data_IF_504471958743
#
_entry.id   IF_504471958743
#
_cell.length_a   1.000
_cell.length_b   1.000
_cell.length_c   1.000
_cell.angle_alpha   90.00
_cell.angle_beta   90.00
_cell.angle_gamma   90.00
#
_symmetry.space_group_name_H-M   'P 1'
#
loop_
_entity.id
_entity.type
_entity.pdbx_description
1 polymer ?
#
# COMPACT_ATOMS: atom_id res chain seq x y z
N UNK A 1 -32.35 -24.45 68.07
CA UNK A 1 -32.25 -23.45 66.54
C UNK A 1 -32.56 -24.25 64.89
N UNK A 2 -33.57 -23.90 64.69
CA UNK A 2 -34.25 -24.84 63.47
C UNK A 2 -33.65 -23.33 62.40
N UNK A 3 -32.46 -24.27 61.48
CA UNK A 3 -32.00 -24.05 60.38
C UNK A 3 -33.00 -24.09 59.17
N UNK A 4 -33.68 -23.14 58.59
CA UNK A 4 -34.22 -23.08 57.89
C UNK A 4 -33.62 -22.75 56.21
N UNK A 5 -33.27 -24.10 55.57
CA UNK A 5 -32.66 -23.75 54.30
C UNK A 5 -33.58 -24.14 52.91
N UNK A 6 -33.84 -22.66 52.32
CA UNK A 6 -34.84 -22.68 51.52
C UNK A 6 -33.79 -22.52 50.08
N UNK A 7 -33.98 -23.74 49.38
CA UNK A 7 -33.67 -23.89 48.19
C UNK A 7 -34.54 -23.58 46.91
N UNK A 8 -34.03 -22.61 46.43
CA UNK A 8 -34.90 -21.91 44.99
C UNK A 8 -34.43 -22.26 43.78
N UNK A 9 -34.62 -22.86 42.71
CA UNK A 9 -34.17 -23.32 41.66
C UNK A 9 -35.72 -22.93 40.44
N UNK A 10 -35.13 -22.31 39.74
CA UNK A 10 -35.94 -21.70 38.64
C UNK A 10 -35.35 -21.85 37.64
N UNK A 11 -35.82 -21.99 36.33
CA UNK A 11 -35.76 -21.79 34.94
C UNK A 11 -36.81 -20.86 34.11
N UNK A 12 -36.22 -19.59 34.05
CA UNK A 12 -36.50 -18.38 33.57
C UNK A 12 -36.57 -18.83 31.76
N UNK A 13 -37.53 -18.80 31.06
CA UNK A 13 -37.71 -18.47 29.74
C UNK A 13 -38.26 -17.52 28.63
N UNK A 14 -37.36 -16.55 28.60
CA UNK A 14 -37.88 -15.54 27.79
C UNK A 14 -37.46 -15.49 26.39
N UNK A 15 -38.77 -15.50 25.46
CA UNK A 15 -38.84 -15.36 24.39
C UNK A 15 -39.61 -14.24 23.50
N UNK A 16 -39.22 -13.29 22.62
CA UNK A 16 -40.05 -12.44 22.15
C UNK A 16 -40.56 -13.39 20.78
N UNK A 17 -41.82 -12.94 21.04
CA UNK A 17 -42.65 -13.29 20.01
C UNK A 17 -42.91 -12.51 18.48
N UNK A 18 -42.43 -11.28 18.98
CA UNK A 18 -42.57 -10.00 18.05
C UNK A 18 -41.86 -9.13 18.24
N UNK A 19 -41.17 -8.26 17.80
CA UNK A 19 -40.12 -6.90 18.19
C UNK A 19 -40.53 -5.68 17.59
N UNK A 20 -41.73 -5.69 16.53
CA UNK A 20 -41.82 -4.96 14.76
C UNK A 20 -40.77 -5.24 14.16
N UNK A 21 -40.32 -6.26 14.07
CA UNK A 21 -39.90 -7.00 12.73
C UNK A 21 -38.03 -6.53 12.94
N UNK A 22 -37.49 -6.20 13.86
CA UNK A 22 -36.29 -5.37 14.29
C UNK A 22 -35.07 -6.75 13.89
N UNK A 23 -35.42 -7.75 14.60
CA UNK A 23 -34.68 -9.29 14.23
C UNK A 23 -34.68 -9.40 13.23
N UNK A 24 -35.52 -9.23 12.14
CA UNK A 24 -35.26 -9.33 10.49
C UNK A 24 -34.57 -8.32 10.06
N UNK A 25 -34.59 -6.81 10.43
CA UNK A 25 -34.08 -6.29 10.12
C UNK A 25 -32.38 -6.42 10.61
N UNK A 26 -31.64 -6.33 11.67
CA UNK A 26 -30.82 -6.52 12.13
C UNK A 26 -30.18 -7.71 11.46
N UNK A 27 -30.75 -9.03 10.85
CA UNK A 27 -30.25 -10.04 10.61
C UNK A 27 -29.34 -9.47 8.97
N UNK A 28 -30.82 -9.06 8.12
CA UNK A 28 -30.01 -8.24 7.11
C UNK A 28 -29.06 -6.94 7.07
N UNK A 29 -29.04 -6.38 8.23
CA UNK A 29 -27.89 -5.32 8.08
C UNK A 29 -26.58 -6.34 8.54
N UNK A 30 -26.97 -7.52 9.48
CA UNK A 30 -25.30 -8.15 9.60
C UNK A 30 -24.87 -9.19 8.25
N UNK A 31 -25.94 -9.23 7.19
CA UNK A 31 -25.66 -10.19 6.55
C UNK A 31 -24.92 -8.66 5.41
N UNK A 32 -25.79 -7.92 5.18
CA UNK A 32 -25.23 -6.60 4.30
C UNK A 32 -23.63 -5.90 4.80
N UNK A 33 -23.37 -6.19 6.24
CA UNK A 33 -21.68 -5.75 6.80
C UNK A 33 -20.96 -6.92 6.65
N UNK A 34 -21.52 -8.20 6.18
CA UNK A 34 -20.89 -8.94 5.43
C UNK A 34 -20.12 -8.98 4.56
N UNK A 35 -20.94 -8.73 3.18
CA UNK A 35 -20.92 -8.52 1.92
C UNK A 35 -19.80 -7.18 1.59
N UNK A 36 -20.01 -6.11 2.87
CA UNK A 36 -19.06 -5.04 3.23
C UNK A 36 -17.79 -5.22 3.19
N UNK A 37 -17.74 -6.66 3.96
CA UNK A 37 -16.34 -6.93 4.47
C UNK A 37 -15.82 -7.24 3.69
N UNK A 38 -16.10 -7.99 2.51
CA UNK A 38 -15.52 -8.99 0.92
C UNK A 38 -15.30 -7.27 0.38
N UNK A 39 -15.79 -6.87 -0.10
CA UNK A 39 -15.34 -5.59 -0.57
C UNK A 39 -14.40 -4.93 0.26
N UNK A 40 -14.38 -4.55 1.24
CA UNK A 40 -13.43 -4.10 2.10
C UNK A 40 -11.71 -4.86 2.05
N UNK A 41 -11.92 -5.91 2.13
CA UNK A 41 -11.15 -7.17 1.90
C UNK A 41 -10.42 -6.84 0.45
N UNK A 42 -11.16 -6.19 -0.81
CA UNK A 42 -10.79 -6.59 -2.10
C UNK A 42 -10.08 -5.25 -2.06
N UNK A 43 -10.60 -3.86 -1.64
CA UNK A 43 -10.01 -2.82 -1.66
C UNK A 43 -8.70 -2.76 -1.20
N UNK A 44 -8.57 -3.23 0.19
CA UNK A 44 -7.14 -4.19 0.85
C UNK A 44 -6.07 -4.44 -0.27
N UNK A 45 -6.39 -5.26 -0.48
CA UNK A 45 -5.68 -6.33 -1.62
C UNK A 45 -5.53 -5.45 -2.90
N UNK A 46 -6.46 -4.75 -3.29
CA UNK A 46 -6.10 -3.82 -5.02
C UNK A 46 -4.89 -2.48 -3.70
N UNK A 47 -5.53 -1.81 -2.87
CA UNK A 47 -4.48 -0.81 -2.29
C UNK A 47 -2.55 -1.37 -2.47
N UNK A 48 -3.34 -2.86 -1.71
CA UNK A 48 -1.78 -3.54 -1.51
C UNK A 48 -0.54 -3.75 -2.28
N UNK A 49 -1.73 -4.26 -3.76
CA UNK A 49 -0.75 -4.59 -5.16
C UNK A 49 -0.35 -3.13 -5.94
N UNK A 50 -1.10 -2.24 -5.70
CA UNK A 50 -1.08 -1.35 -6.22
C UNK A 50 0.40 -0.65 -5.29
N UNK A 51 0.89 -0.34 -4.01
CA UNK A 51 1.58 0.18 -3.25
C UNK A 51 2.76 -0.66 -3.66
N UNK A 52 2.78 -2.05 -3.84
CA UNK A 52 4.03 -2.95 -4.27
C UNK A 52 4.40 -2.72 -5.36
N UNK A 53 3.09 -2.83 -6.70
CA UNK A 53 4.14 -2.20 -7.75
C UNK A 53 4.57 -1.41 -7.97
N UNK A 54 4.04 -0.13 -7.53
CA UNK A 54 4.59 1.05 -7.57
C UNK A 54 6.33 1.41 -6.47
N UNK A 55 6.40 0.52 -5.45
CA UNK A 55 7.53 0.46 -5.01
C UNK A 55 8.59 -0.41 -5.50
N UNK A 56 7.68 -1.66 -6.34
CA UNK A 56 9.10 -2.40 -7.43
C UNK A 56 9.13 -1.08 -8.29
N UNK A 57 8.56 -0.49 -8.78
CA UNK A 57 9.28 0.21 -10.04
C UNK A 57 10.14 1.24 -9.83
N UNK A 58 9.54 1.92 -8.32
CA UNK A 58 10.73 3.11 -7.55
C UNK A 58 11.85 2.26 -7.59
N UNK A 59 12.40 0.38 -6.77
CA UNK A 59 13.28 0.36 -7.15
C UNK A 59 14.12 0.32 -8.20
N UNK A 60 13.36 -0.44 -9.14
CA UNK A 60 13.94 -0.35 -10.66
C UNK A 60 14.86 0.80 -11.20
N UNK A 61 13.91 2.02 -10.90
CA UNK A 61 14.78 3.48 -11.44
C UNK A 61 15.94 3.57 -10.61
N UNK A 62 15.57 3.77 -9.17
CA UNK A 62 17.14 3.50 -8.12
C UNK A 62 18.01 2.71 -8.34
N UNK A 63 17.94 1.57 -9.16
CA UNK A 63 18.45 0.87 -9.04
C UNK A 63 19.74 1.33 -10.73
N UNK A 64 18.82 1.49 -11.98
CA UNK A 64 18.91 2.22 -12.87
C UNK A 64 20.01 3.71 -12.46
N UNK A 65 19.50 4.24 -11.98
CA UNK A 65 20.35 5.46 -11.58
C UNK A 65 21.54 4.88 -11.20
N UNK A 66 21.74 4.25 -9.94
CA UNK A 66 22.95 3.87 -9.36
C UNK A 66 23.77 3.53 -10.40
N UNK A 67 23.26 2.61 -11.11
CA UNK A 67 24.27 1.86 -13.04
C UNK A 67 24.54 3.27 -13.60
N UNK A 68 24.22 4.50 -13.98
CA UNK A 68 24.61 5.86 -14.27
C UNK A 68 25.52 6.47 -13.51
N UNK A 69 25.12 6.52 -12.04
CA UNK A 69 26.30 6.84 -10.93
C UNK A 69 27.58 6.56 -11.14
N UNK A 70 27.97 4.87 -11.19
CA UNK A 70 28.93 3.78 -11.37
C UNK A 70 29.69 4.57 -12.26
N UNK A 71 28.57 4.79 -14.00
CA UNK A 71 29.90 5.47 -15.00
C UNK A 71 30.27 6.91 -15.10
N UNK A 72 29.30 6.99 -14.01
CA UNK A 72 29.53 8.78 -14.00
C UNK A 72 31.19 9.00 -12.97
N UNK A 73 31.09 7.94 -12.18
CA UNK A 73 32.31 7.85 -10.90
C UNK A 73 33.47 7.40 -11.78
N UNK A 74 33.31 6.64 -12.86
CA UNK A 74 34.27 5.83 -13.54
C UNK A 74 35.29 6.97 -14.60
N UNK A 75 33.76 7.46 -15.43
CA UNK A 75 34.58 8.75 -15.57
C UNK A 75 35.49 9.62 -15.24
N UNK A 76 34.65 10.52 -14.61
CA UNK A 76 35.53 11.21 -13.48
C UNK A 76 36.62 10.83 -12.72
N UNK A 77 36.66 9.70 -12.20
CA UNK A 77 37.98 8.90 -12.00
C UNK A 77 38.99 8.74 -12.71
N UNK A 78 39.01 8.73 -14.25
CA UNK A 78 39.68 8.42 -15.32
C UNK A 78 40.50 9.77 -15.72
N UNK A 79 39.15 10.86 -16.14
CA UNK A 79 39.92 12.28 -15.80
C UNK A 79 40.57 12.81 -14.70
N UNK A 80 40.59 12.32 -13.92
CA UNK A 80 41.25 12.77 -12.84
C UNK A 80 42.55 12.09 -12.95
N UNK A 81 42.84 11.39 -13.11
CA UNK A 81 43.73 10.44 -13.80
C UNK A 81 44.65 10.71 -15.02
N UNK A 82 43.91 11.33 -15.80
CA UNK A 82 44.70 12.05 -16.62
C UNK A 82 45.49 13.31 -16.76
N UNK A 83 44.39 14.16 -16.25
CA UNK A 83 44.54 15.21 -15.55
C UNK A 83 45.87 15.23 -14.81
N UNK A 84 46.30 14.37 -13.75
CA UNK A 84 47.56 14.27 -12.66
C UNK A 84 48.49 13.84 -13.63
N UNK A 85 48.59 13.10 -14.70
CA UNK A 85 49.88 12.70 -15.36
C UNK A 85 49.97 14.03 -16.41
N UNK A 86 48.82 14.67 -16.82
CA UNK A 86 49.34 16.03 -17.71
C UNK A 86 49.91 16.87 -16.60
N UNK A 87 49.70 17.73 -15.92
CA UNK A 87 49.90 18.20 -14.70
C UNK A 87 51.41 18.18 -14.28
N UNK A 88 51.92 16.23 -13.89
CA UNK A 88 53.40 16.02 -14.01
C UNK A 88 54.19 16.39 -14.89
N UNK A 89 53.59 16.15 -16.32
CA UNK A 89 54.86 16.71 -17.50
C UNK A 89 54.91 18.50 -17.70
N UNK A 90 53.72 19.16 -16.78
CA UNK A 90 53.68 20.57 -17.24
C UNK A 90 52.59 21.12 -18.29
N UNK A 91 52.02 20.32 -18.75
CA UNK A 91 51.11 20.27 -19.46
C UNK A 91 49.20 20.75 -19.06
N UNK A 92 49.32 21.01 -17.85
CA UNK A 92 47.83 21.46 -17.48
C UNK A 92 48.07 22.49 -15.75
N UNK A 93 47.35 22.79 -15.46
CA UNK A 93 47.86 23.78 -14.23
C UNK A 93 47.71 22.90 -12.83
N UNK A 94 47.69 23.25 -11.35
CA UNK A 94 47.41 22.98 -10.53
C UNK A 94 45.40 23.18 -10.45
N UNK A 95 45.13 24.03 -11.04
CA UNK A 95 43.33 24.25 -10.79
C UNK A 95 43.08 23.75 -11.46
N UNK A 96 43.27 23.20 -12.47
CA UNK A 96 43.03 22.03 -13.40
C UNK A 96 42.50 20.40 -12.60
N UNK A 97 43.90 20.14 -12.05
CA UNK A 97 44.07 18.83 -10.89
C UNK A 97 42.99 18.93 -10.01
N UNK A 98 42.74 20.40 -9.60
CA UNK A 98 41.45 20.91 -8.26
C UNK A 98 40.85 20.70 -8.31
N UNK A 99 40.23 20.89 -9.35
CA UNK A 99 38.50 20.87 -10.07
C UNK A 99 38.49 19.34 -10.50
N UNK A 100 39.55 18.76 -11.37
CA UNK A 100 39.03 17.25 -11.46
C UNK A 100 38.75 16.64 -10.20
N UNK A 101 39.52 16.83 -9.00
CA UNK A 101 39.50 15.67 -7.54
C UNK A 101 37.52 16.62 -7.05
N UNK A 102 37.54 17.90 -7.34
CA UNK A 102 36.38 17.91 -6.86
C UNK A 102 35.23 17.63 -7.35
N UNK A 103 35.55 16.97 -8.44
CA UNK A 103 33.95 17.00 -9.75
C UNK A 103 34.34 15.20 -9.11
N UNK A 104 35.25 14.50 -8.86
CA UNK A 104 35.15 13.07 -8.81
C UNK A 104 34.74 12.94 -7.64
N UNK A 105 35.40 13.70 -6.32
CA UNK A 105 34.55 13.53 -4.75
C UNK A 105 32.95 13.96 -5.47
N UNK A 106 32.57 14.89 -5.66
CA UNK A 106 31.14 14.96 -6.01
C UNK A 106 30.47 14.39 -6.46
N UNK A 107 30.78 13.41 -7.48
CA UNK A 107 30.00 12.26 -8.12
C UNK A 107 30.13 11.03 -7.37
N UNK A 108 31.05 10.38 -6.37
CA UNK A 108 31.48 9.29 -5.43
C UNK A 108 30.60 10.01 -4.91
N UNK A 109 30.25 11.43 -4.07
CA UNK A 109 29.35 11.55 -3.47
C UNK A 109 27.92 11.26 -3.36
N UNK A 110 27.42 11.46 -4.98
CA UNK A 110 26.13 11.28 -5.05
C UNK A 110 25.94 9.34 -5.54
N UNK A 111 27.09 8.73 -6.09
CA UNK A 111 27.10 7.33 -6.14
C UNK A 111 26.93 6.66 -4.74
N UNK A 112 27.38 7.49 -3.68
CA UNK A 112 27.42 6.58 -2.50
C UNK A 112 25.86 6.59 -1.83
N UNK A 113 24.99 8.38 -2.16
CA UNK A 113 23.94 8.42 -1.64
C UNK A 113 22.65 7.55 -2.72
N UNK A 114 23.24 7.40 -3.61
CA UNK A 114 22.27 6.28 -4.63
C UNK A 114 22.12 4.83 -3.85
N UNK A 115 23.57 4.49 -3.54
CA UNK A 115 23.14 3.07 -2.90
C UNK A 115 22.72 3.28 -1.89
N UNK A 116 22.53 4.49 -0.97
CA UNK A 116 21.80 4.53 -0.06
C UNK A 116 19.94 4.36 0.11
N UNK A 117 19.70 4.77 -1.46
CA UNK A 117 18.25 4.63 -1.43
C UNK A 117 17.65 3.56 -1.93
N UNK A 118 18.97 2.78 -3.24
CA UNK A 118 18.08 1.42 -3.20
C UNK A 118 18.91 0.67 -2.45
N UNK A 119 19.36 0.47 -1.15
CA UNK A 119 18.84 0.11 -0.37
C UNK A 119 17.75 0.02 0.72
N UNK A 120 17.54 1.71 0.75
CA UNK A 120 16.11 1.52 1.37
C UNK A 120 14.73 1.04 0.63
N UNK A 121 14.99 1.36 -0.72
CA UNK A 121 13.30 0.58 -1.31
C UNK A 121 14.08 -0.65 -1.59
N UNK A 122 14.86 -1.24 -1.78
CA UNK A 122 15.06 -2.80 -1.77
C UNK A 122 14.25 -3.17 -0.25
N UNK A 123 14.70 -2.43 0.90
CA UNK A 123 14.13 -2.96 2.27
C UNK A 123 12.38 -2.67 2.44
N UNK A 124 12.18 -1.82 1.74
CA UNK A 124 10.54 -1.51 1.91
C UNK A 124 9.77 -2.38 1.32
N UNK A 125 10.49 -3.08 -0.22
CA UNK A 125 9.71 -4.22 -0.48
C UNK A 125 9.39 -5.69 0.18
N UNK A 126 11.38 -5.80 0.93
CA UNK A 126 10.85 -6.84 1.59
C UNK A 126 10.00 -6.87 2.61
N UNK A 127 9.60 -5.77 3.20
CA UNK A 127 8.63 -4.98 4.38
C UNK A 127 7.50 -5.53 4.04
N UNK A 128 7.09 -5.15 2.85
CA UNK A 128 5.69 -4.88 2.18
C UNK A 128 5.38 -6.42 2.03
N UNK A 129 6.17 -7.55 1.47
CA UNK A 129 6.41 -8.97 1.35
C UNK A 129 6.22 -9.39 2.79
N UNK A 130 6.32 -9.07 3.73
CA UNK A 130 6.69 -9.60 5.13
C UNK A 130 8.08 -10.90 4.90
N UNK A 131 9.03 -10.47 4.34
CA UNK A 131 10.30 -11.51 4.16
C UNK A 131 10.55 -11.33 5.68
N UNK A 132 11.16 -12.55 6.19
CA UNK A 132 11.64 -12.53 7.47
C UNK A 132 13.40 -11.92 7.34
N UNK A 133 13.78 -12.10 5.82
CA UNK A 133 15.07 -10.87 6.23
C UNK A 133 14.91 -10.15 4.80
N UNK A 134 14.98 -8.71 5.49
CA UNK A 134 14.59 -7.79 4.94
C UNK A 134 15.76 -6.96 4.13
N UNK A 135 16.97 -7.89 4.39
CA UNK A 135 17.97 -7.23 3.18
C UNK A 135 17.98 -8.54 1.86
N UNK A 136 17.13 -9.19 1.77
CA UNK A 136 17.31 -10.49 0.74
C UNK A 136 17.35 -9.70 -0.38
N UNK A 137 17.81 -10.07 -1.25
CA UNK A 137 18.50 -9.50 -2.62
C UNK A 137 17.25 -9.56 -4.15
N UNK A 138 16.78 -8.75 -4.27
CA UNK A 138 15.75 -8.80 -5.24
C UNK A 138 16.24 -8.65 -6.68
N UNK A 139 15.49 -9.83 -7.26
CA UNK A 139 15.81 -9.54 -8.73
C UNK A 139 15.12 -9.26 -9.82
N UNK A 140 15.51 -8.18 -10.53
CA UNK A 140 14.74 -7.33 -11.30
C UNK A 140 14.61 -8.14 -13.03
N UNK A 141 13.60 -8.40 -13.15
CA UNK A 141 13.12 -8.88 -14.29
C UNK A 141 12.44 -8.07 -15.26
N UNK A 142 11.84 -7.10 -14.85
CA UNK A 142 11.40 -6.05 -15.91
C UNK A 142 11.55 -4.66 -15.59
N UNK A 143 12.12 -3.96 -16.64
CA UNK A 143 12.88 -2.40 -16.39
C UNK A 143 11.91 -1.46 -17.01
N UNK A 144 10.79 -2.40 -18.09
CA UNK A 144 10.37 -1.34 -18.41
C UNK A 144 8.65 -1.56 -18.60
N UNK A 145 7.82 -0.41 -18.22
CA UNK A 145 6.48 0.00 -17.98
C UNK A 145 5.73 -0.06 -19.69
N UNK A 146 5.09 -1.08 -19.84
CA UNK A 146 4.19 -1.06 -20.92
C UNK A 146 3.14 -0.26 -20.89
N UNK A 147 2.94 1.29 -21.56
CA UNK A 147 1.66 1.86 -21.29
C UNK A 147 0.49 1.05 -22.29
N UNK A 148 -0.51 1.39 -22.25
CA UNK A 148 -1.67 0.76 -23.30
C UNK A 148 -2.04 2.20 -23.64
N UNK A 149 -1.79 2.64 -24.75
CA UNK A 149 -2.57 3.38 -25.26
C UNK A 149 -3.39 3.43 -25.79
N UNK A 150 -4.47 2.84 -26.40
CA UNK A 150 -5.90 2.49 -26.65
C UNK A 150 -6.96 2.34 -25.62
N UNK A 151 -6.44 3.13 -24.43
CA UNK A 151 -7.59 3.61 -23.72
C UNK A 151 -8.86 4.09 -23.55
N UNK A 152 -10.12 3.66 -23.55
CA UNK A 152 -10.94 4.93 -24.43
C UNK A 152 -11.74 4.98 -23.17
N UNK A 153 -11.97 6.16 -22.84
CA UNK A 153 -12.92 7.21 -21.66
C UNK A 153 -13.95 6.34 -21.35
N UNK A 154 -14.80 6.16 -22.59
CA UNK A 154 -15.86 5.68 -22.50
C UNK A 154 -16.18 4.21 -21.97
N UNK A 155 -15.09 3.38 -22.14
CA UNK A 155 -15.26 1.84 -21.70
C UNK A 155 -14.92 2.34 -20.73
N UNK A 156 -13.58 2.92 -19.91
CA UNK A 156 -13.23 3.18 -18.68
C UNK A 156 -14.16 3.85 -17.55
N UNK A 157 -14.95 4.15 -18.11
CA UNK A 157 -16.47 4.81 -17.21
C UNK A 157 -17.17 4.46 -16.78
N UNK A 158 -17.51 3.46 -18.02
CA UNK A 158 -18.55 2.15 -17.64
C UNK A 158 -18.09 1.02 -16.59
N UNK A 159 -16.64 0.47 -17.09
CA UNK A 159 -16.11 -0.16 -16.11
C UNK A 159 -16.00 0.44 -14.80
N UNK A 160 -15.60 1.37 -14.60
CA UNK A 160 -15.81 1.90 -13.33
C UNK A 160 -16.66 1.85 -12.47
N UNK A 161 -18.07 2.46 -13.38
CA UNK A 161 -18.83 2.64 -12.57
C UNK A 161 -19.52 1.34 -12.25
N UNK A 162 -19.29 -0.08 -12.75
CA UNK A 162 -19.99 -1.13 -13.10
C UNK A 162 -18.73 -1.88 -11.06
N UNK A 163 -17.42 -1.74 -11.62
CA UNK A 163 -16.44 -2.65 -10.90
C UNK A 163 -15.76 -1.93 -9.59
N UNK A 164 -15.83 -0.53 -9.78
CA UNK A 164 -14.81 -0.05 -8.50
C UNK A 164 -15.81 -0.56 -7.23
N UNK A 165 -14.64 -0.51 -6.45
CA UNK A 165 -14.66 -1.14 -5.01
C UNK A 165 -15.04 -0.18 -4.31
N UNK A 166 -14.55 1.10 -4.43
CA UNK A 166 -15.06 1.88 -3.61
C UNK A 166 -16.59 2.46 -3.56
N UNK A 167 -16.98 2.53 -4.60
CA UNK A 167 -18.21 2.84 -5.44
C UNK A 167 -19.21 1.61 -4.86
N UNK A 168 -18.82 0.61 -4.90
CA UNK A 168 -19.75 -0.82 -4.78
C UNK A 168 -20.00 -0.55 -3.03
N UNK A 169 -19.08 -0.46 -1.92
CA UNK A 169 -18.87 -0.26 -1.03
C UNK A 169 -19.85 1.69 -0.09
N UNK A 170 -19.64 2.17 -1.14
CA UNK A 170 -21.13 2.97 -0.97
C UNK A 170 -22.37 2.96 -1.35
N UNK A 171 -22.45 2.25 -2.00
CA UNK A 171 -23.77 1.61 -2.58
C UNK A 171 -24.36 0.74 -0.78
N UNK A 172 -23.21 -0.26 -0.72
CA UNK A 172 -23.97 -1.07 0.95
C UNK A 172 -23.49 -0.07 2.06
N UNK A 173 -23.15 1.08 2.14
CA UNK A 173 -23.26 2.32 2.99
C UNK A 173 -24.79 2.78 3.28
N UNK A 174 -25.28 3.21 1.60
CA UNK A 174 -26.45 3.52 1.10
C UNK A 174 -27.47 2.36 1.79
N UNK A 175 -27.21 1.00 1.57
CA UNK A 175 -28.36 0.22 1.95
C UNK A 175 -28.17 -0.16 3.87
N UNK A 176 -27.55 0.21 4.21
CA UNK A 176 -26.88 -0.11 5.54
C UNK A 176 -28.07 1.09 6.39
N UNK A 177 -27.92 2.55 5.51
CA UNK A 177 -28.38 3.56 5.50
C UNK A 177 -30.04 3.04 6.20
N UNK A 178 -30.53 2.59 4.97
CA UNK A 178 -31.67 2.26 4.65
C UNK A 178 -32.00 1.21 5.85
N UNK A 179 -31.65 0.47 5.95
CA UNK A 179 -31.90 -0.83 7.10
C UNK A 179 -31.55 -0.10 8.61
N UNK A 180 -30.65 1.07 8.90
CA UNK A 180 -31.40 1.48 9.77
C UNK A 180 -32.17 3.12 10.17
N UNK A 181 -32.79 3.05 9.35
CA UNK A 181 -33.93 3.99 9.63
C UNK A 181 -35.47 2.99 9.74
N UNK A 182 -34.98 1.53 9.08
CA UNK A 182 -35.89 0.87 9.50
C UNK A 182 -36.23 -0.06 10.64
N UNK A 183 -34.68 0.03 11.54
CA UNK A 183 -34.50 -0.23 12.33
C UNK A 183 -35.36 0.75 13.69
N UNK A 184 -35.12 1.75 13.35
CA UNK A 184 -35.49 3.24 13.78
C UNK A 184 -37.25 3.31 14.29
N UNK A 185 -37.73 2.94 12.87
CA UNK A 185 -39.38 2.85 12.15
C UNK A 185 -39.80 1.71 13.04
N UNK A 186 -39.09 0.53 13.28
CA UNK A 186 -39.47 -0.40 14.10
C UNK A 186 -39.67 0.13 15.82
N UNK A 187 -39.32 0.48 16.35
CA UNK A 187 -39.76 1.33 17.61
C UNK A 187 -41.13 2.11 17.38
N UNK A 188 -41.95 2.03 16.92
CA UNK A 188 -43.23 2.37 16.50
C UNK A 188 -44.64 1.28 16.52
N UNK A 189 -43.83 0.15 16.26
CA UNK A 189 -44.86 -1.12 16.59
C UNK A 189 -44.64 -1.69 17.90
N UNK A 190 -45.55 -2.47 18.02
CA UNK A 190 -46.15 -2.95 19.42
C UNK A 190 -45.05 -4.25 20.10
N UNK A 191 -44.39 -4.42 20.93
CA UNK A 191 -43.21 -5.59 21.52
C UNK A 191 -44.20 -6.34 22.35
N UNK A 192 -44.23 -8.02 21.93
CA UNK A 192 -44.63 -8.89 22.23
C UNK A 192 -43.79 -9.84 22.89
N UNK A 193 -43.71 -9.78 24.56
CA UNK A 193 -43.26 -10.73 24.96
C UNK A 193 -43.18 -12.55 25.54
#
# INVERSE_FOLDING_TARGET
GIYDQTFNAGINLNWTIFDGFRIRTNYKKLKEMQEMGTVRTRITIEDFVASLTAEYYNYVQQTLRLQNFRYAVALSRERLRITEARVSVGNFSRLDLLQARVDFNADSSKYMSQQELVSASRIRINELLANKDVNEMLCIRDSVIEVNGELKWEELLAQTLDTNASLLLAGHDNVLAELDLKTVQARNYPYLN
#
